data_IF_099712896828
#
_entry.id   IF_099712896828
#
_cell.length_a   1.000
_cell.length_b   1.000
_cell.length_c   1.000
_cell.angle_alpha   90.00
_cell.angle_beta   90.00
_cell.angle_gamma   90.00
#
_symmetry.space_group_name_H-M   'P 1'
#
loop_
_entity.id
_entity.type
_entity.pdbx_description
1 polymer ?
#
# COMPACT_ATOMS: atom_id res chain seq x y z
N UNK A 1 2.04 -37.86 0.79
CA UNK A 1 1.91 -38.22 2.14
C UNK A 1 1.53 -36.83 2.77
N UNK A 2 0.22 -36.83 2.92
CA UNK A 2 -0.60 -35.50 2.78
C UNK A 2 -2.01 -36.09 3.23
N UNK A 3 -2.03 -37.09 3.66
CA UNK A 3 -3.46 -37.36 4.80
C UNK A 3 -3.01 -37.05 5.87
N UNK A 4 -4.43 -36.23 6.77
CA UNK A 4 -4.23 -35.90 8.38
C UNK A 4 -3.61 -34.51 8.63
N UNK A 5 -3.99 -33.66 7.84
CA UNK A 5 -4.65 -32.38 8.66
C UNK A 5 -5.86 -32.63 9.17
N UNK A 6 -6.18 -32.95 9.62
CA UNK A 6 -7.62 -33.15 10.69
C UNK A 6 -6.72 -32.62 12.34
N UNK A 7 -7.09 -31.03 11.76
CA UNK A 7 -7.39 -30.07 12.84
C UNK A 7 -8.25 -30.53 13.98
N UNK A 8 -7.13 -30.90 15.00
CA UNK A 8 -7.83 -31.89 16.31
C UNK A 8 -8.51 -30.64 16.83
N UNK A 9 -9.79 -31.09 17.58
CA UNK A 9 -11.12 -30.11 17.71
C UNK A 9 -10.81 -29.16 18.85
N UNK A 10 -9.38 -29.48 19.71
CA UNK A 10 -8.45 -28.92 20.39
C UNK A 10 -7.86 -27.50 19.59
N UNK A 11 -7.35 -27.71 18.69
CA UNK A 11 -6.52 -26.70 17.54
C UNK A 11 -7.84 -25.70 17.35
N UNK A 12 -9.18 -26.39 17.14
CA UNK A 12 -9.87 -25.56 16.37
C UNK A 12 -10.07 -24.64 17.50
N UNK A 13 -10.37 -24.89 18.53
CA UNK A 13 -10.90 -24.33 19.54
C UNK A 13 -9.81 -23.07 20.28
N UNK A 14 -8.57 -23.55 20.37
CA UNK A 14 -7.49 -22.28 20.51
C UNK A 14 -7.57 -21.29 19.33
N UNK A 15 -7.77 -21.69 18.48
CA UNK A 15 -7.71 -21.05 16.58
C UNK A 15 -9.29 -19.69 16.91
N UNK A 16 -10.43 -20.45 17.27
CA UNK A 16 -11.29 -19.72 17.87
C UNK A 16 -11.55 -18.62 19.18
N UNK A 17 -10.39 -19.37 19.95
CA UNK A 17 -10.30 -18.07 21.54
C UNK A 17 -9.40 -17.24 21.09
N UNK A 18 -7.94 -17.48 20.25
CA UNK A 18 -6.98 -16.57 19.62
C UNK A 18 -8.09 -15.84 18.94
N UNK A 19 -8.57 -15.76 17.85
CA UNK A 19 -9.55 -14.81 17.29
C UNK A 19 -10.71 -13.76 17.78
N UNK A 20 -10.99 -14.81 18.97
CA UNK A 20 -11.88 -13.84 19.89
C UNK A 20 -10.98 -13.09 20.70
N UNK A 21 -9.45 -13.06 21.36
CA UNK A 21 -8.63 -12.37 21.86
C UNK A 21 -7.95 -10.90 20.61
N UNK A 22 -8.29 -11.21 19.46
CA UNK A 22 -7.62 -10.48 18.73
C UNK A 22 -8.91 -9.72 18.48
N UNK A 23 -10.11 -10.06 18.38
CA UNK A 23 -11.09 -9.19 18.39
C UNK A 23 -11.61 -8.10 19.75
N UNK A 24 -11.47 -9.04 20.42
CA UNK A 24 -11.65 -8.31 22.09
C UNK A 24 -10.54 -7.08 22.37
N UNK A 25 -9.56 -7.32 21.88
CA UNK A 25 -8.34 -6.07 22.02
C UNK A 25 -8.42 -5.21 20.87
N UNK A 26 -9.11 -4.90 19.93
CA UNK A 26 -9.41 -4.46 18.92
C UNK A 26 -10.35 -3.84 19.43
N UNK A 27 -11.75 -4.15 20.13
CA UNK A 27 -12.43 -3.60 20.32
C UNK A 27 -12.31 -2.92 22.04
N UNK A 28 -11.10 -2.93 22.72
CA UNK A 28 -10.94 -2.23 23.86
C UNK A 28 -10.29 -1.00 22.84
N UNK A 29 -9.48 -1.06 22.24
CA UNK A 29 -8.98 0.14 21.43
C UNK A 29 -10.00 0.93 20.96
N UNK A 30 -10.72 0.44 20.19
CA UNK A 30 -11.75 1.06 19.72
C UNK A 30 -12.87 1.93 21.09
N UNK A 31 -12.79 1.03 21.90
CA UNK A 31 -13.36 1.92 23.11
C UNK A 31 -12.68 3.19 23.60
N UNK A 32 -11.42 2.98 23.99
CA UNK A 32 -10.41 3.82 24.18
C UNK A 32 -10.73 5.83 23.44
N UNK A 33 -10.73 4.90 22.33
CA UNK A 33 -11.48 6.26 21.12
C UNK A 33 -12.16 6.70 21.24
N UNK A 34 -13.50 5.88 21.70
CA UNK A 34 -14.75 6.06 21.72
C UNK A 34 -15.04 7.23 23.00
N UNK A 35 -14.17 7.21 23.97
CA UNK A 35 -14.18 8.18 25.28
C UNK A 35 -13.65 9.20 25.22
N UNK A 36 -12.37 9.29 24.16
CA UNK A 36 -11.78 10.49 23.99
C UNK A 36 -12.67 11.47 22.99
N UNK A 37 -13.46 10.69 21.94
CA UNK A 37 -14.28 11.34 21.08
C UNK A 37 -15.29 11.89 21.79
N UNK A 38 -15.76 10.90 22.59
CA UNK A 38 -16.88 12.01 23.43
C UNK A 38 -17.43 12.46 24.44
N UNK A 39 -15.72 12.70 25.21
CA UNK A 39 -15.30 14.10 26.11
C UNK A 39 -14.86 15.12 25.01
N UNK A 40 -14.54 14.50 23.75
CA UNK A 40 -13.90 16.00 23.18
C UNK A 40 -15.48 16.44 22.92
N UNK A 41 -16.01 15.93 22.06
CA UNK A 41 -17.60 16.41 22.23
C UNK A 41 -18.44 16.73 23.03
N UNK A 42 -18.11 16.61 24.02
CA UNK A 42 -18.90 17.25 25.06
C UNK A 42 -18.46 18.39 25.24
N UNK A 43 -16.83 18.59 25.05
CA UNK A 43 -16.22 19.63 26.06
C UNK A 43 -15.93 21.20 24.73
N UNK A 44 -16.43 20.51 23.48
CA UNK A 44 -16.21 21.32 22.31
C UNK A 44 -17.38 22.26 22.22
N UNK A 45 -18.62 22.32 22.49
CA UNK A 45 -19.63 23.50 22.92
C UNK A 45 -19.29 24.01 23.60
N UNK A 46 -18.75 24.03 24.88
CA UNK A 46 -18.53 25.12 26.47
C UNK A 46 -17.50 25.76 25.83
N UNK A 47 -16.24 25.10 24.84
CA UNK A 47 -15.49 25.82 25.07
C UNK A 47 -15.34 26.80 23.62
N UNK A 48 -16.48 26.37 22.37
CA UNK A 48 -16.49 27.71 21.52
C UNK A 48 -17.80 28.77 21.93
N UNK A 49 -18.72 28.53 23.02
CA UNK A 49 -19.64 29.10 23.57
C UNK A 49 -18.47 30.21 24.39
N UNK A 50 -17.79 30.18 25.24
CA UNK A 50 -17.02 30.58 25.97
C UNK A 50 -15.75 31.71 25.61
N UNK A 51 -14.96 31.09 24.38
CA UNK A 51 -13.51 31.61 24.18
C UNK A 51 -14.30 31.90 22.57
N UNK A 52 -15.08 31.71 21.74
CA UNK A 52 -15.83 32.44 20.31
C UNK A 52 -16.40 33.28 20.33
N UNK A 53 -17.31 33.55 21.42
CA UNK A 53 -18.66 33.63 21.48
C UNK A 53 -19.76 33.31 20.86
N UNK A 54 -19.64 32.12 20.48
CA UNK A 54 -20.86 31.63 19.89
C UNK A 54 -21.87 31.14 21.10
N UNK A 55 -22.71 30.62 20.09
CA UNK A 55 -24.23 30.58 20.36
C UNK A 55 -24.83 28.86 20.39
N UNK A 56 -23.84 28.38 20.44
CA UNK A 56 -24.06 27.30 20.61
C UNK A 56 -25.27 26.53 22.04
N UNK A 57 -26.49 25.38 21.99
CA UNK A 57 -27.31 24.99 23.26
C UNK A 57 -25.88 24.25 23.68
N UNK A 58 -26.02 24.55 25.67
CA UNK A 58 -25.20 24.16 26.81
C UNK A 58 -26.07 22.67 26.82
N UNK A 59 -27.19 22.58 27.03
CA UNK A 59 -28.15 22.02 27.24
C UNK A 59 -27.70 20.33 27.83
N UNK A 60 -28.36 20.05 28.64
CA UNK A 60 -27.85 18.84 28.77
C UNK A 60 -27.75 17.69 27.81
N UNK A 61 -29.49 17.65 27.57
CA UNK A 61 -29.67 17.33 26.05
C UNK A 61 -29.29 17.89 24.51
N UNK A 62 -28.77 19.19 24.16
CA UNK A 62 -28.00 19.54 23.49
C UNK A 62 -26.47 18.58 22.97
N UNK A 63 -25.69 18.64 24.73
CA UNK A 63 -24.45 17.63 25.00
C UNK A 63 -24.56 16.55 24.54
N UNK A 64 -26.05 15.74 25.01
CA UNK A 64 -25.87 14.79 24.34
C UNK A 64 -26.28 14.44 23.06
N UNK A 65 -26.61 15.16 22.61
CA UNK A 65 -27.36 15.21 21.21
C UNK A 65 -25.69 15.19 20.21
N UNK A 66 -25.09 16.06 20.68
CA UNK A 66 -23.49 16.27 20.20
C UNK A 66 -22.40 15.11 20.12
N UNK A 67 -22.57 14.43 21.51
CA UNK A 67 -21.98 13.31 21.66
C UNK A 67 -21.96 12.07 20.57
N UNK A 68 -23.61 12.17 21.01
CA UNK A 68 -24.09 11.03 19.75
C UNK A 68 -24.05 11.22 18.68
N UNK A 69 -24.21 12.24 17.72
CA UNK A 69 -23.84 12.43 16.48
C UNK A 69 -21.91 12.18 16.25
N UNK A 70 -21.29 12.72 17.39
CA UNK A 70 -19.79 12.67 16.91
C UNK A 70 -19.59 10.86 17.37
N UNK A 71 -19.83 10.39 18.37
CA UNK A 71 -19.70 8.97 17.77
C UNK A 71 -20.18 8.19 16.92
N UNK A 72 -21.47 8.32 16.24
CA UNK A 72 -22.40 8.36 15.03
C UNK A 72 -20.95 8.16 13.36
N UNK A 73 -20.46 9.74 13.65
CA UNK A 73 -19.72 9.73 13.21
C UNK A 73 -18.40 8.76 12.78
N UNK A 74 -17.80 8.79 14.20
CA UNK A 74 -16.94 8.14 14.22
C UNK A 74 -17.14 6.45 13.86
N UNK A 75 -18.18 5.93 14.47
CA UNK A 75 -18.46 4.45 13.62
C UNK A 75 -18.43 4.36 12.40
N UNK A 76 -19.09 5.39 11.70
CA UNK A 76 -18.78 5.25 10.03
C UNK A 76 -17.55 4.77 9.50
N UNK A 77 -16.78 6.13 10.30
CA UNK A 77 -15.35 6.44 9.42
C UNK A 77 -14.48 5.23 10.26
N UNK A 78 -14.97 4.28 11.40
CA UNK A 78 -14.19 2.88 11.47
C UNK A 78 -14.37 1.98 10.56
N UNK A 79 -16.21 1.90 10.33
CA UNK A 79 -16.55 0.93 9.28
C UNK A 79 -15.72 1.18 7.88
N UNK A 80 -15.65 2.60 7.16
CA UNK A 80 -14.83 2.75 6.14
C UNK A 80 -13.63 2.65 6.12
N UNK A 81 -12.88 2.86 7.52
CA UNK A 81 -11.51 2.36 7.56
C UNK A 81 -11.31 0.57 7.34
N UNK A 82 -12.04 0.83 7.61
CA UNK A 82 -12.24 -1.35 7.84
C UNK A 82 -12.23 -1.79 6.14
N UNK A 83 -13.37 -1.23 5.76
CA UNK A 83 -13.70 -1.46 3.78
C UNK A 83 -12.27 -0.92 3.19
N UNK A 84 -11.81 0.21 3.19
CA UNK A 84 -10.19 0.78 2.69
C UNK A 84 -8.90 0.07 3.10
N UNK A 85 -9.10 -0.62 4.48
CA UNK A 85 -8.23 -1.39 4.85
C UNK A 85 -7.84 -2.73 4.35
N UNK A 86 -9.37 -3.45 3.88
CA UNK A 86 -9.13 -4.54 3.21
C UNK A 86 -9.09 -4.60 1.78
N UNK A 87 -9.34 -3.35 1.38
CA UNK A 87 -9.02 -2.79 -0.50
C UNK A 87 -7.54 -2.60 -0.07
N UNK A 88 -7.07 -2.37 0.57
CA UNK A 88 -5.26 -2.13 0.72
C UNK A 88 -4.72 -3.58 0.37
N UNK A 89 -5.00 -4.31 1.68
CA UNK A 89 -4.46 -5.54 1.32
C UNK A 89 -4.52 -6.76 0.22
N UNK A 90 -5.78 -6.26 -0.44
CA UNK A 90 -6.34 -6.94 -1.49
C UNK A 90 -5.33 -6.48 -2.68
N UNK A 91 -5.26 -5.10 -2.71
CA UNK A 91 -4.33 -4.89 -3.51
C UNK A 91 -2.83 -5.19 -3.51
N UNK A 92 -2.25 -4.58 -2.56
CA UNK A 92 -1.20 -5.47 -2.11
C UNK A 92 -0.78 -6.84 -2.22
N UNK A 93 -1.96 -7.89 -2.26
CA UNK A 93 -1.67 -9.26 -2.87
C UNK A 93 -1.53 -9.41 -4.48
N UNK A 94 -2.77 -8.33 -5.20
CA UNK A 94 -2.40 -7.83 -6.60
C UNK A 94 -1.26 -7.59 -7.26
N UNK A 95 -0.38 -6.59 -5.97
CA UNK A 95 1.15 -6.28 -6.65
C UNK A 95 1.52 -7.25 -6.40
N UNK A 96 1.93 -7.97 -5.51
CA UNK A 96 2.81 -9.34 -4.89
C UNK A 96 2.42 -10.24 -6.36
N UNK A 97 1.64 -10.35 -6.83
CA UNK A 97 0.96 -11.64 -7.23
C UNK A 97 1.46 -11.03 -9.17
N UNK A 98 0.93 -9.81 -9.52
CA UNK A 98 1.59 -8.85 -11.15
C UNK A 98 3.02 -8.81 -11.02
N UNK A 99 3.93 -8.59 -9.67
CA UNK A 99 5.55 -8.36 -9.82
C UNK A 99 5.62 -9.20 -10.71
N UNK A 100 6.36 -10.62 -10.49
CA UNK A 100 6.83 -11.67 -11.30
C UNK A 100 6.34 -11.52 -13.00
N UNK A 101 5.22 -10.79 -13.61
CA UNK A 101 4.81 -10.99 -14.47
C UNK A 101 5.14 -9.86 -15.31
N UNK A 102 5.09 -8.67 -14.39
CA UNK A 102 5.98 -7.34 -14.67
C UNK A 102 7.43 -7.85 -15.45
N UNK A 103 8.29 -8.48 -14.27
CA UNK A 103 9.74 -9.33 -14.70
C UNK A 103 9.57 -9.77 -15.97
N UNK A 104 8.86 -10.47 -15.91
CA UNK A 104 8.87 -11.34 -17.03
C UNK A 104 8.99 -10.68 -18.49
N UNK A 105 7.60 -9.56 -18.58
CA UNK A 105 7.17 -8.72 -19.57
C UNK A 105 8.78 -7.62 -19.91
N UNK A 106 9.52 -7.18 -19.10
CA UNK A 106 10.64 -6.69 -18.94
C UNK A 106 11.69 -7.07 -19.38
N UNK A 107 11.83 -8.51 -19.05
CA UNK A 107 13.08 -9.39 -19.26
C UNK A 107 12.46 -9.51 -21.19
N UNK A 108 10.90 -10.30 -21.64
CA UNK A 108 10.64 -10.69 -22.70
C UNK A 108 11.41 -8.85 -23.28
N UNK A 109 11.05 -8.08 -23.34
CA UNK A 109 11.01 -6.78 -23.72
C UNK A 109 12.79 -6.36 -23.94
N UNK A 110 13.45 -6.71 -23.05
CA UNK A 110 14.62 -6.71 -22.94
C UNK A 110 15.29 -7.79 -24.37
N UNK A 111 14.73 -9.05 -24.12
CA UNK A 111 15.16 -10.23 -25.14
C UNK A 111 14.96 -9.74 -26.33
N UNK A 112 13.85 -8.59 -26.75
CA UNK A 112 13.43 -8.77 -28.18
C UNK A 112 13.80 -7.33 -28.19
N UNK A 113 14.16 -6.60 -27.46
CA UNK A 113 15.20 -4.80 -27.57
C UNK A 113 16.59 -4.90 -27.78
N UNK A 114 16.90 -6.41 -27.95
CA UNK A 114 18.57 -6.97 -27.62
C UNK A 114 18.66 -7.39 -29.06
N UNK A 115 17.88 -7.82 -29.96
CA UNK A 115 18.04 -8.04 -31.36
C UNK A 115 18.24 -7.34 -32.07
N UNK A 116 17.66 -5.97 -31.55
CA UNK A 116 17.83 -4.90 -32.74
C UNK A 116 19.43 -4.48 -32.46
N UNK A 117 19.87 -4.36 -31.62
CA UNK A 117 21.58 -3.50 -31.35
C UNK A 117 22.62 -4.64 -31.88
N UNK A 118 22.18 -5.89 -31.45
CA UNK A 118 23.03 -6.85 -32.19
C UNK A 118 23.52 -7.17 -33.66
N UNK A 119 22.37 -5.97 -33.90
CA UNK A 119 22.53 -6.63 -35.46
C UNK A 119 23.50 -5.18 -35.74
N UNK A 120 23.41 -4.07 -35.65
CA UNK A 120 24.18 -2.84 -35.71
C UNK A 120 25.87 -2.88 -35.22
N UNK A 121 26.36 -3.54 -34.31
CA UNK A 121 27.50 -3.57 -34.13
C UNK A 121 28.34 -4.76 -34.41
N UNK A 122 27.65 -5.62 -35.46
CA UNK A 122 28.52 -6.44 -36.38
C UNK A 122 28.89 -5.64 -38.05
N UNK A 123 27.70 -4.52 -37.85
CA UNK A 123 28.18 -3.91 -38.88
C UNK A 123 29.48 -2.89 -39.15
N UNK A 124 29.43 -2.04 -37.92
CA UNK A 124 30.46 -1.45 -37.59
C UNK A 124 31.78 -2.16 -37.87
N UNK A 125 31.98 -3.25 -36.98
CA UNK A 125 33.31 -3.74 -36.97
C UNK A 125 33.53 -4.42 -38.13
N UNK A 126 32.80 -4.34 -39.50
CA UNK A 126 33.35 -4.91 -40.95
C UNK A 126 33.78 -3.99 -41.20
N UNK A 127 33.39 -2.95 -40.86
CA UNK A 127 33.73 -1.10 -41.75
C UNK A 127 35.05 -1.16 -41.37
N UNK A 128 35.55 -1.25 -39.62
CA UNK A 128 36.89 -0.34 -39.37
C UNK A 128 38.18 -1.38 -39.60
N UNK A 129 37.78 -2.86 -40.61
CA UNK A 129 38.46 -3.69 -41.11
C UNK A 129 39.13 -3.48 -42.22
N UNK A 130 38.40 -2.87 -43.14
CA UNK A 130 38.62 -2.04 -44.54
C UNK A 130 39.00 -0.74 -44.74
N UNK A 131 39.09 0.60 -43.82
CA UNK A 131 39.91 1.21 -43.53
C UNK A 131 41.27 1.09 -43.33
N UNK A 132 41.71 0.47 -42.85
CA UNK A 132 43.13 0.02 -42.45
C UNK A 132 44.22 -0.45 -43.26
N UNK A 133 43.77 -0.98 -44.45
CA UNK A 133 44.79 -1.27 -45.19
C UNK A 133 45.06 -0.67 -45.80
N UNK A 134 44.28 0.88 -46.41
CA UNK A 134 45.39 1.60 -47.49
C UNK A 134 45.90 3.03 -46.94
N UNK A 135 46.36 3.41 -45.55
CA UNK A 135 46.99 4.14 -45.29
C UNK A 135 49.03 3.81 -44.84
N UNK A 136 49.17 2.52 -45.43
CA UNK A 136 50.40 2.60 -45.27
C UNK A 136 51.43 2.10 -46.36
N UNK A 137 51.36 2.87 -47.61
CA UNK A 137 51.60 2.85 -48.49
C UNK A 137 51.96 4.57 -49.38
N UNK A 138 52.27 5.45 -48.19
CA UNK A 138 52.26 6.75 -48.99
C UNK A 138 53.27 7.67 -48.34
N UNK A 139 54.00 7.27 -47.52
CA UNK A 139 55.21 8.16 -46.65
C UNK A 139 57.12 7.51 -47.21
N UNK A 140 56.99 7.01 -48.25
CA UNK A 140 58.37 6.93 -48.71
C UNK A 140 58.22 7.84 -50.07
N UNK A 141 58.79 8.64 -50.60
CA UNK A 141 59.59 9.14 -51.42
C UNK A 141 58.78 10.77 -51.54
N UNK A 142 59.70 11.72 -51.21
CA UNK A 142 60.69 12.96 -51.97
C UNK A 142 61.72 13.55 -51.38
N UNK A 143 62.26 13.76 -52.05
CA UNK A 143 64.02 14.34 -51.45
C UNK A 143 63.77 15.82 -51.52
#
# INVERSE_FOLDING_TARGET
MFENLALTDSMILVFILAAFLVIGYKVLSILKNVAIIAFLAYIFPLVLNNIFGASFQTGFEAQLHYVTIALGLYLVYEVLELFVGIGSIIFGIFEILAMPIVWIYDAIKALLGGKKKMKEIKKEKQKEKETNNDDENHTVSKN
#
